data_IF_554968320883
#
_entry.id   IF_554968320883
#
_cell.length_a   1.000
_cell.length_b   1.000
_cell.length_c   1.000
_cell.angle_alpha   90.00
_cell.angle_beta   90.00
_cell.angle_gamma   90.00
#
_symmetry.space_group_name_H-M   'P 1'
#
loop_
_entity.id
_entity.type
_entity.pdbx_description
1 polymer ?
#
# COMPACT_ATOMS: atom_id res chain seq x y z
N UNK A 1 -8.67 -1.74 16.65
CA UNK A 1 -7.38 -2.44 16.38
C UNK A 1 -6.86 -2.53 17.26
N UNK A 2 -6.09 -3.78 17.69
CA UNK A 2 -5.22 -4.28 18.12
C UNK A 2 -4.03 -4.89 17.69
N UNK A 3 -3.01 -4.32 18.42
CA UNK A 3 -1.65 -4.14 17.66
C UNK A 3 -0.77 -5.22 18.78
N UNK A 4 -0.01 -6.44 18.33
CA UNK A 4 0.74 -7.74 19.29
C UNK A 4 1.97 -7.48 18.79
N UNK A 5 3.26 -7.93 19.62
CA UNK A 5 4.55 -7.81 18.95
C UNK A 5 4.99 -9.08 18.94
N UNK A 6 5.58 -9.87 18.68
CA UNK A 6 5.60 -11.31 18.82
C UNK A 6 7.04 -11.40 18.55
N UNK A 7 8.03 -12.64 18.59
CA UNK A 7 8.87 -13.20 17.80
C UNK A 7 8.81 -14.37 16.97
N UNK A 8 9.46 -14.49 16.10
CA UNK A 8 9.90 -15.44 15.17
C UNK A 8 8.19 -15.74 14.73
N UNK A 9 7.33 -15.32 14.11
CA UNK A 9 6.48 -15.38 13.35
C UNK A 9 6.38 -16.88 12.07
N UNK A 10 6.03 -17.17 12.12
CA UNK A 10 6.30 -18.83 11.14
C UNK A 10 4.62 -18.74 10.75
N UNK A 11 4.66 -18.90 8.99
CA UNK A 11 3.48 -19.54 8.50
C UNK A 11 3.44 -20.51 8.88
N UNK A 12 2.49 -21.69 8.76
CA UNK A 12 3.02 -23.17 8.81
C UNK A 12 1.55 -23.49 7.37
N UNK A 13 1.49 -22.72 6.82
CA UNK A 13 0.05 -23.33 5.74
C UNK A 13 0.62 -23.59 4.88
N UNK A 14 2.34 -23.18 4.68
CA UNK A 14 3.04 -23.48 3.29
C UNK A 14 3.83 -24.64 3.88
N UNK A 15 4.44 -25.30 2.68
CA UNK A 15 5.25 -26.15 2.21
C UNK A 15 6.99 -25.82 3.00
N UNK A 16 7.08 -24.60 2.09
CA UNK A 16 7.98 -23.72 2.90
C UNK A 16 7.63 -22.72 3.80
N UNK A 17 8.48 -22.77 4.91
CA UNK A 17 8.02 -22.01 6.40
C UNK A 17 8.67 -20.70 5.78
N UNK A 18 7.34 -19.48 5.58
CA UNK A 18 7.97 -18.38 5.78
C UNK A 18 7.83 -17.69 6.68
N UNK A 19 8.92 -16.44 6.94
CA UNK A 19 9.10 -15.80 8.48
C UNK A 19 8.76 -14.26 8.21
N UNK A 20 7.14 -14.01 8.09
CA UNK A 20 6.40 -12.41 7.58
C UNK A 20 6.56 -11.96 8.18
N UNK A 21 7.06 -10.35 8.19
CA UNK A 21 7.47 -9.20 9.18
C UNK A 21 6.59 -9.07 10.20
N UNK A 22 5.28 -9.17 9.26
CA UNK A 22 3.76 -9.19 10.04
C UNK A 22 2.60 -9.34 9.16
N UNK A 23 1.53 -9.47 9.63
CA UNK A 23 0.49 -9.47 9.20
C UNK A 23 -0.89 -9.07 9.80
N UNK A 24 -1.67 -8.18 8.91
CA UNK A 24 -3.34 -7.99 9.27
C UNK A 24 -4.48 -9.24 9.59
N UNK A 25 -5.16 -9.49 10.51
CA UNK A 25 -6.01 -9.94 10.38
C UNK A 25 -7.86 -9.76 11.52
N UNK A 26 -8.80 -10.32 10.92
CA UNK A 26 -9.80 -9.96 11.27
C UNK A 26 -10.26 -11.26 12.43
N UNK A 27 -10.15 -10.79 13.71
CA UNK A 27 -11.13 -11.83 14.89
C UNK A 27 -12.32 -11.37 15.54
N UNK A 28 -12.93 -11.74 15.31
CA UNK A 28 -14.59 -11.23 16.17
C UNK A 28 -14.85 -9.80 15.83
N UNK A 29 -14.85 -9.47 14.42
CA UNK A 29 -15.21 -7.94 14.12
C UNK A 29 -13.93 -7.23 14.72
N UNK A 30 -12.77 -7.38 15.31
CA UNK A 30 -11.71 -6.54 15.60
C UNK A 30 -10.51 -6.82 14.28
N UNK A 31 -10.17 -5.42 14.22
CA UNK A 31 -8.84 -5.66 13.54
C UNK A 31 -7.32 -6.67 14.12
N UNK A 32 -6.66 -6.95 14.24
CA UNK A 32 -5.68 -7.45 14.56
C UNK A 32 -4.05 -7.26 13.64
N UNK A 33 -3.73 -6.39 14.02
CA UNK A 33 -2.44 -6.30 13.88
C UNK A 33 -1.08 -7.06 14.16
N UNK A 34 -0.40 -7.99 13.48
CA UNK A 34 0.67 -8.91 14.61
C UNK A 34 2.40 -8.45 13.86
N UNK A 35 3.52 -8.19 14.49
CA UNK A 35 4.54 -7.82 14.05
C UNK A 35 5.60 -9.00 14.64
N UNK A 36 6.10 -9.02 14.09
CA UNK A 36 7.71 -9.74 14.07
C UNK A 36 8.58 -8.90 14.43
N UNK A 37 9.51 -8.59 15.98
CA UNK A 37 10.65 -8.42 16.56
C UNK A 37 11.50 -8.70 15.98
N UNK A 38 11.69 -10.01 15.64
CA UNK A 38 12.78 -10.10 15.04
C UNK A 38 13.25 -10.10 13.17
N UNK A 39 11.78 -10.32 12.31
CA UNK A 39 12.10 -9.79 11.25
C UNK A 39 12.01 -8.89 11.05
N UNK A 40 11.60 -8.21 11.19
CA UNK A 40 11.41 -6.47 11.10
C UNK A 40 12.31 -5.74 11.00
N UNK A 41 13.22 -5.82 9.85
CA UNK A 41 14.62 -4.15 10.01
C UNK A 41 13.84 -2.68 9.34
N UNK A 42 12.93 -2.44 8.93
CA UNK A 42 12.52 -1.36 8.42
C UNK A 42 10.97 -1.13 8.98
N UNK A 43 10.75 -0.94 10.51
CA UNK A 43 9.64 -0.61 11.16
C UNK A 43 8.43 0.09 10.72
N UNK A 44 8.57 1.12 10.45
CA UNK A 44 8.20 1.97 9.84
C UNK A 44 7.57 1.67 8.67
N UNK A 45 8.07 1.09 7.65
CA UNK A 45 7.18 0.59 6.42
C UNK A 45 6.71 -0.69 6.41
N UNK A 46 7.21 -1.31 7.78
CA UNK A 46 6.37 -2.57 7.89
C UNK A 46 5.17 -2.34 8.26
N UNK A 47 4.89 -1.51 9.30
CA UNK A 47 3.84 -0.75 10.32
C UNK A 47 2.97 0.12 9.44
N UNK A 48 3.48 0.38 8.26
CA UNK A 48 2.52 1.10 7.50
C UNK A 48 2.01 0.27 6.27
N UNK A 49 2.33 -0.63 5.56
CA UNK A 49 2.17 -1.55 5.16
C UNK A 49 1.05 -2.74 6.15
N UNK A 50 1.05 -3.12 6.88
CA UNK A 50 0.28 -3.85 7.61
C UNK A 50 -0.79 -2.55 7.69
N UNK A 51 -1.26 -1.69 7.87
CA UNK A 51 -1.87 -0.51 8.22
C UNK A 51 -3.05 -0.20 7.52
N UNK A 52 -1.65 -0.09 6.08
CA UNK A 52 -2.85 -0.31 4.43
C UNK A 52 -3.82 -1.51 4.13
N UNK A 53 -3.51 -2.71 4.81
CA UNK A 53 -4.15 -3.70 4.81
C UNK A 53 -5.71 -3.19 5.53
N UNK A 54 -5.44 -2.74 6.42
CA UNK A 54 -6.71 -2.05 7.68
C UNK A 54 -7.35 -1.15 7.12
N UNK A 55 -6.60 -0.32 6.23
CA UNK A 55 -7.35 0.83 5.47
C UNK A 55 -8.23 -0.37 4.41
N UNK A 56 -8.14 -0.49 3.75
CA UNK A 56 -8.06 -1.77 2.57
C UNK A 56 -9.54 -2.27 2.72
N UNK A 57 -9.58 -2.84 4.05
CA UNK A 57 -10.81 -3.10 4.54
C UNK A 57 -11.95 -2.21 4.40
N UNK A 58 -11.39 -1.10 5.30
CA UNK A 58 -12.57 0.11 5.60
C UNK A 58 -12.94 0.74 4.04
N UNK A 59 -12.07 0.91 3.19
CA UNK A 59 -12.48 1.43 1.96
C UNK A 59 -13.40 0.24 1.28
N UNK A 60 -13.09 -0.91 0.94
CA UNK A 60 -13.77 -2.07 0.75
C UNK A 60 -15.39 -2.20 1.27
N UNK A 61 -15.24 -1.90 2.44
CA UNK A 61 -16.58 -2.30 3.01
C UNK A 61 -17.53 -0.90 2.61
N UNK A 62 -16.53 -0.24 2.96
CA UNK A 62 -17.22 1.73 1.97
C UNK A 62 -17.79 1.15 0.58
N UNK A 63 -16.99 1.02 -0.23
CA UNK A 63 -17.59 0.96 -1.85
C UNK A 63 -18.83 -0.03 -1.57
N UNK A 64 -18.80 -0.88 -0.98
CA UNK A 64 -20.32 -1.54 -0.64
C UNK A 64 -21.53 -0.76 -0.33
N UNK A 65 -21.47 -0.50 0.74
CA UNK A 65 -22.53 0.11 1.47
C UNK A 65 -22.92 1.77 1.62
N UNK A 66 -21.74 2.79 0.83
CA UNK A 66 -21.95 4.05 0.79
C UNK A 66 -21.53 4.40 -0.72
N UNK A 67 -22.90 5.44 -1.10
CA UNK A 67 -23.65 5.65 -2.54
C UNK A 67 -22.26 6.54 -2.58
N UNK A 68 -21.02 6.30 -4.14
CA UNK A 68 -20.43 6.90 -4.55
C UNK A 68 -19.54 7.35 -3.36
N UNK A 69 -19.28 6.07 -3.20
CA UNK A 69 -17.72 6.24 -2.01
C UNK A 69 -16.39 6.49 -3.22
N UNK A 70 -15.08 7.01 -3.06
CA UNK A 70 -14.51 7.00 -4.13
C UNK A 70 -13.72 6.02 -4.69
N UNK A 71 -13.46 4.91 -3.72
CA UNK A 71 -12.69 3.85 -3.70
C UNK A 71 -13.31 2.63 -4.35
N UNK A 72 -12.75 1.94 -5.61
CA UNK A 72 -13.45 0.70 -6.04
C UNK A 72 -12.26 -0.33 -6.47
N UNK A 73 -12.19 -1.37 -6.74
CA UNK A 73 -11.08 -2.40 -7.06
C UNK A 73 -11.61 -2.14 -8.84
N UNK A 74 -12.11 -1.57 -9.21
CA UNK A 74 -12.00 -1.36 -10.99
C UNK A 74 -11.34 -0.39 -11.55
N UNK A 75 -11.29 1.01 -10.48
CA UNK A 75 -10.58 2.54 -10.74
C UNK A 75 -9.57 1.79 -10.58
N UNK A 76 -9.00 0.93 -9.47
CA UNK A 76 -7.61 0.87 -9.06
C UNK A 76 -6.70 0.04 -10.17
N UNK A 77 -7.97 -1.17 -10.63
CA UNK A 77 -7.71 -1.93 -11.45
C UNK A 77 -7.15 -0.93 -13.46
N UNK A 78 -7.83 0.15 -13.27
CA UNK A 78 -7.84 0.80 -14.93
C UNK A 78 -6.21 1.45 -14.44
N UNK A 79 -5.32 1.68 -13.51
CA UNK A 79 -4.04 1.65 -13.57
C UNK A 79 -3.05 1.12 -14.00
N UNK A 80 -3.36 0.19 -14.09
CA UNK A 80 -2.98 -1.04 -14.86
C UNK A 80 -2.25 -1.58 -16.24
N UNK A 81 -1.31 -1.88 -16.58
CA UNK A 81 -1.39 -2.32 -17.98
C UNK A 81 -2.17 -2.96 -18.65
N UNK A 82 -2.71 -2.46 -19.57
CA UNK A 82 -3.59 -3.18 -20.22
C UNK A 82 -3.42 -5.28 -20.44
N UNK A 83 -4.36 -5.89 -20.46
CA UNK A 83 -4.59 -7.27 -19.99
C UNK A 83 -3.40 -7.67 -18.73
N UNK A 84 -2.97 -6.72 -18.12
CA UNK A 84 -2.60 -7.39 -16.77
C UNK A 84 -3.46 -7.95 -15.43
N UNK A 85 -3.33 -9.08 -14.66
CA UNK A 85 -4.32 -9.43 -14.05
C UNK A 85 -2.77 -9.71 -12.61
N UNK A 86 -3.24 -9.53 -11.96
CA UNK A 86 -2.62 -10.21 -10.18
C UNK A 86 -2.69 -11.17 -9.74
N UNK A 87 -1.80 -12.03 -9.75
CA UNK A 87 -1.33 -13.03 -9.42
C UNK A 87 -0.63 -14.16 -10.97
N UNK A 88 -1.72 -13.65 -11.85
CA UNK A 88 -1.06 -14.46 -13.19
C UNK A 88 0.07 -13.57 -13.58
N UNK A 89 0.15 -12.67 -13.18
CA UNK A 89 1.24 -11.78 -14.10
C UNK A 89 2.51 -12.00 -13.25
N UNK A 90 2.71 -13.08 -12.19
CA UNK A 90 3.77 -12.88 -10.73
C UNK A 90 5.09 -13.19 -11.97
N UNK A 91 5.17 -14.85 -12.81
CA UNK A 91 6.17 -14.98 -13.44
C UNK A 91 6.71 -14.15 -14.72
N UNK A 92 6.10 -13.30 -15.20
CA UNK A 92 6.33 -12.47 -16.03
C UNK A 92 6.52 -10.69 -15.06
N UNK A 93 7.18 -10.85 -13.68
CA UNK A 93 7.17 -9.46 -13.10
C UNK A 93 8.15 -8.77 -13.46
N UNK A 94 9.48 -9.10 -14.10
CA UNK A 94 10.22 -8.21 -14.83
C UNK A 94 10.02 -7.19 -15.98
N UNK A 95 8.59 -7.48 -16.65
CA UNK A 95 8.31 -5.96 -17.39
C UNK A 95 7.46 -5.22 -16.89
N UNK A 96 6.86 -5.29 -15.76
CA UNK A 96 5.92 -4.06 -14.83
C UNK A 96 6.88 -3.11 -14.05
N UNK A 97 7.81 -3.71 -13.34
CA UNK A 97 8.66 -2.35 -13.06
C UNK A 97 10.02 -2.18 -14.18
N UNK A 98 9.84 -0.79 -14.63
CA UNK A 98 10.88 -0.29 -15.19
C UNK A 98 11.55 0.17 -14.64
N UNK A 99 12.87 0.49 -15.30
CA UNK A 99 13.84 1.57 -14.98
C UNK A 99 13.53 2.67 -15.20
N UNK A 100 12.99 3.04 -16.40
CA UNK A 100 12.04 4.25 -17.08
C UNK A 100 10.36 4.44 -16.36
N UNK A 101 10.88 5.80 -15.84
CA UNK A 101 10.15 6.63 -14.48
C UNK A 101 8.60 6.77 -15.29
N UNK A 102 8.70 6.84 -16.73
CA UNK A 102 7.20 7.43 -17.27
C UNK A 102 6.10 6.04 -17.71
N UNK A 103 6.50 4.80 -17.46
CA UNK A 103 6.27 3.54 -17.70
C UNK A 103 6.11 2.41 -15.99
N UNK A 104 6.28 3.55 -14.90
CA UNK A 104 6.80 2.63 -13.89
C UNK A 104 4.97 1.98 -13.69
N UNK A 105 4.81 0.13 -13.24
CA UNK A 105 3.73 0.45 -12.61
C UNK A 105 2.92 0.02 -11.17
N UNK A 106 4.70 -0.49 -10.52
CA UNK A 106 4.80 -1.34 -9.46
C UNK A 106 5.83 -0.75 -8.96
N UNK A 107 6.03 -1.06 -7.37
CA UNK A 107 7.36 -0.92 -6.61
C UNK A 107 8.53 -1.91 -6.69
N UNK A 108 7.72 -3.13 -6.96
CA UNK A 108 8.68 -4.51 -6.54
C UNK A 108 7.64 -5.93 -7.55
N UNK A 109 8.26 -6.63 -7.37
CA UNK A 109 7.73 -8.09 -7.40
C UNK A 109 6.70 -8.78 -6.68
N UNK A 110 7.11 -7.62 -5.07
CA UNK A 110 5.39 -8.06 -4.68
C UNK A 110 4.65 -7.35 -4.58
N UNK A 111 4.51 -6.25 -5.25
CA UNK A 111 3.43 -5.38 -5.87
C UNK A 111 2.35 -6.17 -6.79
N UNK A 112 2.76 -7.36 -7.68
CA UNK A 112 2.07 -7.89 -8.16
C UNK A 112 1.26 -8.72 -8.60
N UNK A 113 1.41 -9.45 -6.75
CA UNK A 113 0.85 -10.29 -6.35
C UNK A 113 -0.39 -10.69 -6.11
N UNK A 114 -0.81 -9.42 -5.09
CA UNK A 114 -2.34 -8.95 -5.29
C UNK A 114 -2.78 -7.32 -5.18
N UNK A 115 -3.57 -6.75 -5.67
CA UNK A 115 -4.06 -5.81 -5.22
C UNK A 115 -4.04 -4.83 -3.78
N UNK A 116 -4.25 -5.89 -3.54
CA UNK A 116 -3.83 -5.26 -1.40
C UNK A 116 -2.41 -5.20 -1.26
N UNK A 117 -1.23 -5.99 -1.91
CA UNK A 117 0.19 -5.83 -1.46
C UNK A 117 0.03 -4.89 -2.43
N UNK A 118 -0.42 -4.58 -3.58
CA UNK A 118 -0.01 -3.52 -4.35
C UNK A 118 -0.07 -1.84 -4.18
N UNK A 119 -1.28 -1.29 -2.98
CA UNK A 119 -1.78 -0.88 -2.18
C UNK A 119 -0.91 -0.71 -0.80
N UNK A 120 -0.52 -1.73 -0.48
CA UNK A 120 -0.27 -2.10 1.12
C UNK A 120 1.46 -1.43 0.41
N UNK A 121 2.54 -1.85 -0.73
CA UNK A 121 3.53 -1.47 -1.09
C UNK A 121 3.78 0.01 -1.32
N UNK A 122 2.59 0.95 -1.91
CA UNK A 122 2.72 2.18 -2.32
C UNK A 122 2.57 2.71 -0.27
N UNK A 123 1.93 2.98 0.22
CA UNK A 123 1.63 3.90 1.62
C UNK A 123 2.81 3.21 2.46
N UNK A 124 3.12 1.73 2.34
CA UNK A 124 4.47 1.30 3.09
C UNK A 124 5.80 2.38 2.87
N UNK A 125 5.95 2.55 1.40
CA UNK A 125 7.13 2.99 1.14
C UNK A 125 6.91 4.80 1.35
N UNK A 126 5.46 5.02 0.98
CA UNK A 126 5.16 6.81 1.42
C UNK A 126 5.50 7.08 2.54
N UNK A 127 5.60 6.30 3.49
CA UNK A 127 5.62 6.49 5.21
C UNK A 127 7.29 6.15 5.43
N UNK A 128 7.50 5.57 5.04
CA UNK A 128 9.08 5.16 4.89
C UNK A 128 10.26 6.18 4.39
N UNK A 129 9.59 7.11 3.31
CA UNK A 129 10.35 8.18 2.25
C UNK A 129 9.99 8.99 3.41
N UNK A 130 8.89 9.77 4.03
CA UNK A 130 8.81 10.36 4.97
C UNK A 130 9.40 10.59 5.88
N UNK A 131 9.69 9.52 6.62
CA UNK A 131 10.44 9.33 8.25
C UNK A 131 11.86 9.58 7.83
N UNK A 132 12.47 8.86 6.68
CA UNK A 132 13.86 8.73 6.46
C UNK A 132 13.88 10.39 5.77
N UNK A 133 13.23 11.13 5.43
CA UNK A 133 13.53 12.76 5.43
C UNK A 133 13.98 12.71 3.82
N UNK A 134 13.23 11.61 2.79
CA UNK A 134 13.52 11.74 1.52
C UNK A 134 12.45 11.95 1.22
N UNK A 135 12.27 13.47 0.87
CA UNK A 135 10.99 14.14 0.10
C UNK A 135 10.95 13.54 -1.19
N UNK A 136 11.79 13.13 -1.97
CA UNK A 136 11.87 13.01 -3.29
C UNK A 136 12.00 11.11 -3.87
N UNK A 137 10.88 10.66 -4.30
CA UNK A 137 10.93 9.64 -5.02
C UNK A 137 10.33 9.54 -6.40
N UNK A 138 11.45 9.64 -7.16
CA UNK A 138 11.11 9.74 -8.26
C UNK A 138 10.02 8.78 -9.75
N UNK A 139 9.97 7.91 -8.52
CA UNK A 139 8.91 6.75 -9.34
C UNK A 139 7.32 7.47 -8.51
N UNK A 140 6.96 8.00 -8.03
CA UNK A 140 5.84 8.52 -7.13
C UNK A 140 5.54 10.37 -7.83
N UNK A 141 6.51 11.04 -9.24
CA UNK A 141 6.60 11.91 -9.83
C UNK A 141 6.05 12.03 -10.87
N UNK A 142 5.38 12.92 -11.50
CA UNK A 142 4.87 12.98 -13.15
C UNK A 142 3.73 12.71 -13.29
N UNK A 143 3.52 12.05 -14.64
CA UNK A 143 1.95 11.82 -14.52
C UNK A 143 2.61 10.07 -15.05
N UNK A 144 2.83 9.29 -14.52
CA UNK A 144 3.29 7.93 -14.85
C UNK A 144 1.84 7.08 -13.37
N UNK A 145 1.86 5.69 -14.36
CA UNK A 145 0.54 4.82 -13.66
C UNK A 145 1.11 4.86 -12.48
N UNK A 146 2.35 4.68 -11.62
CA UNK A 146 2.40 4.34 -10.21
C UNK A 146 2.17 5.58 -9.24
N UNK A 147 2.40 6.70 -10.26
CA UNK A 147 2.09 8.19 -9.03
C UNK A 147 0.55 8.34 -9.03
N UNK A 148 -0.42 7.68 -10.22
CA UNK A 148 -1.60 7.92 -10.15
C UNK A 148 -2.40 6.85 -9.36
N UNK A 149 -1.86 5.82 -9.34
CA UNK A 149 -2.07 4.65 -7.95
C UNK A 149 -2.34 5.19 -6.80
N UNK A 150 -0.81 6.45 -6.31
CA UNK A 150 -0.36 6.93 -5.15
C UNK A 150 -1.34 7.87 -4.83
N UNK A 151 -1.78 8.75 -5.71
CA UNK A 151 -2.87 10.03 -5.70
C UNK A 151 -3.81 9.37 -5.40
N UNK A 152 -4.60 8.56 -6.28
CA UNK A 152 -6.01 8.10 -5.68
C UNK A 152 -5.94 6.75 -4.75
N UNK A 153 -5.07 6.31 -4.36
CA UNK A 153 -5.13 5.93 -2.98
C UNK A 153 -5.09 6.58 -2.10
N UNK A 154 -4.37 7.81 -1.81
CA UNK A 154 -4.75 8.86 -1.04
C UNK A 154 -5.94 9.35 -0.75
N UNK A 155 -6.44 9.87 -2.27
CA UNK A 155 -7.64 10.75 -1.86
C UNK A 155 -8.90 9.66 -1.36
N UNK A 156 -8.76 8.43 -1.89
CA UNK A 156 -9.52 6.91 -1.31
C UNK A 156 -9.32 6.90 0.45
N UNK A 157 -8.19 6.96 0.42
CA UNK A 157 -7.88 7.34 2.13
C UNK A 157 -8.69 8.47 3.05
N UNK A 158 -8.79 9.62 2.16
CA UNK A 158 -9.55 10.44 2.93
C UNK A 158 -10.86 10.75 2.48
N UNK A 159 -11.59 10.18 1.51
CA UNK A 159 -12.60 9.88 1.37
C UNK A 159 -13.48 8.81 2.69
N UNK A 160 -12.32 7.62 2.43
CA UNK A 160 -12.95 7.22 3.18
C UNK A 160 -12.99 7.09 4.95
N UNK A 161 -12.30 7.87 5.16
CA UNK A 161 -12.26 8.64 6.68
C UNK A 161 -12.83 9.70 7.21
N UNK A 162 -12.92 9.97 8.50
CA UNK A 162 -13.84 10.78 9.19
C UNK A 162 -12.04 11.78 9.40
N UNK A 163 -11.61 13.36 8.42
CA UNK A 163 -10.74 13.60 8.32
C UNK A 163 -10.27 15.05 9.51
N UNK A 164 -11.85 15.16 9.97
CA UNK A 164 -11.66 16.06 11.38
C UNK A 164 -10.65 16.55 12.01
N UNK A 165 -9.67 17.48 11.69
CA UNK A 165 -8.77 17.73 12.55
C UNK A 165 -7.25 17.18 12.09
N UNK A 166 -6.79 16.30 10.62
CA UNK A 166 -6.14 16.23 10.13
C UNK A 166 -5.46 17.41 9.48
N UNK A 167 -4.58 17.20 9.77
CA UNK A 167 -3.55 18.03 8.67
C UNK A 167 -3.89 18.87 7.18
N UNK A 168 -3.78 19.73 6.26
CA UNK A 168 -3.91 19.59 4.64
C UNK A 168 -2.71 18.70 4.13
N UNK A 169 -1.89 18.15 4.74
CA UNK A 169 -0.72 17.45 3.92
C UNK A 169 -0.80 16.33 5.32
N UNK A 170 -0.78 15.17 5.00
CA UNK A 170 -0.39 13.82 5.94
C UNK A 170 0.82 12.93 5.42
N UNK A 171 1.85 12.91 6.28
CA UNK A 171 3.26 12.10 6.10
C UNK A 171 3.07 11.42 4.76
N UNK A 172 1.78 10.66 4.92
CA UNK A 172 1.99 9.36 3.25
C UNK A 172 1.48 10.21 2.30
N UNK A 173 1.19 11.57 2.46
CA UNK A 173 1.28 12.36 1.11
C UNK A 173 2.14 13.49 0.13
N UNK A 174 2.89 13.47 1.59
CA UNK A 174 4.23 14.42 0.93
C UNK A 174 4.86 13.96 -0.13
N UNK A 175 4.52 13.06 -0.57
CA UNK A 175 5.42 12.82 -2.17
C UNK A 175 4.66 13.32 -3.35
N UNK A 176 3.43 13.70 -2.94
CA UNK A 176 2.57 14.74 -4.02
C UNK A 176 3.30 16.14 -4.25
N UNK A 177 4.14 16.65 -2.47
CA UNK A 177 4.01 18.26 -3.09
C UNK A 177 5.52 18.84 -3.74
N UNK A 178 6.43 17.95 -4.28
CA UNK A 178 7.59 18.32 -5.15
C UNK A 178 7.07 19.00 -5.95
N UNK A 179 6.24 19.14 -6.27
CA UNK A 179 5.56 20.02 -8.00
C UNK A 179 5.41 21.73 -7.33
N UNK A 180 5.49 22.02 -6.36
CA UNK A 180 4.97 23.29 -6.09
C UNK A 180 5.50 24.56 -5.87
N UNK A 181 6.90 24.18 -5.83
CA UNK A 181 8.29 25.13 -5.86
C UNK A 181 8.72 25.36 -7.07
N UNK A 182 7.81 25.89 -7.86
CA UNK A 182 8.91 26.26 -9.53
C UNK A 182 8.41 27.72 -9.92
#
# INVERSE_FOLDING_TARGET
MEIYLTGNLTDTTEEQFEYPAGFVSELNSHIIMVLDTNSCSEWDRTIAHELSHAIDRRLAFRSQYVEHALFSEEAWNSFNPDSFSYLNSYHDSGQYWSKDWESVFFLNSYSITYATEDRAEIFGNAVANYHSGWSEDLRFTGDNPLNQKYEYYCNCIRDGFDTTGWSSVMPWEMLKESEIEN
#
